data_IF_765751596508
#
_entry.id   IF_765751596508
#
_cell.length_a   1.000
_cell.length_b   1.000
_cell.length_c   1.000
_cell.angle_alpha   90.00
_cell.angle_beta   90.00
_cell.angle_gamma   90.00
#
_symmetry.space_group_name_H-M   'P 1'
#
loop_
_entity.id
_entity.type
_entity.pdbx_description
1 polymer ?
#
# COMPACT_ATOMS: atom_id res chain seq x y z
N UNK A 1 8.34 19.71 11.60
CA UNK A 1 7.38 19.16 12.63
C UNK A 1 6.26 18.72 11.81
N UNK A 2 6.04 17.51 11.60
CA UNK A 2 4.05 18.05 10.92
C UNK A 2 3.23 17.98 11.85
N UNK A 3 2.77 18.92 11.89
CA UNK A 3 1.34 18.99 13.34
C UNK A 3 0.84 18.15 13.86
N UNK A 4 0.35 17.59 14.71
CA UNK A 4 -0.63 16.70 14.59
C UNK A 4 -1.98 16.88 14.29
N UNK A 5 -2.25 18.10 14.01
CA UNK A 5 -3.78 18.25 13.58
C UNK A 5 -3.47 17.36 11.96
N UNK A 6 -2.03 17.98 11.21
CA UNK A 6 -2.01 17.38 9.88
C UNK A 6 -2.14 15.94 10.02
N UNK A 7 -1.41 14.90 10.97
CA UNK A 7 -1.46 13.65 10.99
C UNK A 7 -3.19 13.26 11.18
N UNK A 8 -3.35 14.20 12.15
CA UNK A 8 -5.16 13.79 12.56
C UNK A 8 -5.95 13.92 11.43
N UNK A 9 -5.61 14.47 10.31
CA UNK A 9 -6.62 14.87 9.10
C UNK A 9 -6.17 13.53 8.14
N UNK A 10 -4.84 13.29 7.54
CA UNK A 10 -4.71 11.55 6.94
C UNK A 10 -5.35 10.90 7.87
N UNK A 11 -5.15 10.62 9.03
CA UNK A 11 -5.62 9.52 9.60
C UNK A 11 -7.46 9.51 9.33
N UNK A 12 -7.95 10.55 9.70
CA UNK A 12 -9.43 10.74 9.11
C UNK A 12 -9.83 10.26 8.06
N UNK A 13 -9.34 11.04 7.19
CA UNK A 13 -9.24 10.34 5.49
C UNK A 13 -9.05 8.88 4.95
N UNK A 14 -8.01 8.45 5.56
CA UNK A 14 -7.64 6.94 5.66
C UNK A 14 -8.61 6.32 6.47
N UNK A 15 -9.32 6.32 7.41
CA UNK A 15 -10.46 5.99 7.47
C UNK A 15 -11.78 6.05 6.88
N UNK A 16 -12.09 7.47 6.33
CA UNK A 16 -13.12 7.41 5.79
C UNK A 16 -13.45 6.68 4.28
N UNK A 17 -11.96 6.11 3.20
CA UNK A 17 -12.28 5.45 2.81
C UNK A 17 -13.03 4.21 2.69
N UNK A 18 -14.32 4.28 1.85
CA UNK A 18 -14.69 3.06 1.98
C UNK A 18 -15.36 2.98 0.30
N UNK A 19 -15.92 2.01 -0.59
CA UNK A 19 -16.34 1.71 -1.93
C UNK A 19 -17.15 2.26 -1.61
N UNK A 20 -18.20 2.56 -1.03
CA UNK A 20 -19.64 2.73 -1.03
C UNK A 20 -19.35 5.08 -1.20
N UNK A 21 -17.73 5.51 -0.88
CA UNK A 21 -18.15 6.62 -0.06
C UNK A 21 -16.91 7.06 -1.07
N UNK A 22 -16.09 6.45 -1.80
CA UNK A 22 -15.41 7.24 -3.30
C UNK A 22 -16.47 6.77 -4.51
N UNK A 23 -15.43 7.42 -5.86
CA UNK A 23 -16.34 7.93 -7.05
C UNK A 23 -15.99 6.33 -7.80
N UNK A 24 -16.74 6.35 -8.22
CA UNK A 24 -16.87 4.53 -9.00
C UNK A 24 -15.52 4.56 -10.21
N UNK A 25 -15.55 5.81 -10.54
CA UNK A 25 -13.78 5.56 -11.50
C UNK A 25 -12.81 5.38 -10.43
N UNK A 26 -12.89 5.68 -9.45
CA UNK A 26 -11.10 5.39 -8.10
C UNK A 26 -11.52 4.04 -8.09
N UNK A 27 -12.58 3.39 -7.95
CA UNK A 27 -12.59 2.06 -7.99
C UNK A 27 -12.57 0.90 -8.99
N UNK A 28 -12.92 1.63 -10.39
CA UNK A 28 -12.24 1.02 -11.27
C UNK A 28 -10.77 1.31 -11.62
N UNK A 29 -10.20 2.36 -11.31
CA UNK A 29 -8.60 2.35 -11.49
C UNK A 29 -7.96 1.09 -10.45
N UNK A 30 -8.28 1.70 -8.91
CA UNK A 30 -8.03 0.75 -7.96
C UNK A 30 -7.74 -0.92 -8.91
N UNK A 31 -9.28 -1.46 -9.47
CA UNK A 31 -8.54 -2.63 -10.02
C UNK A 31 -7.88 -3.11 -10.95
N UNK A 32 -7.86 -1.98 -11.53
CA UNK A 32 -6.96 -1.98 -12.45
C UNK A 32 -5.74 -2.23 -12.35
N UNK A 33 -5.20 -1.41 -11.39
CA UNK A 33 -3.75 -1.43 -10.71
C UNK A 33 -3.72 -2.75 -10.33
N UNK A 34 -4.58 -2.97 -9.56
CA UNK A 34 -4.88 -4.45 -8.73
C UNK A 34 -3.96 -5.58 -9.77
N UNK A 35 -4.96 -6.00 -10.52
CA UNK A 35 -4.61 -6.38 -11.93
C UNK A 35 -3.09 -6.59 -12.42
N UNK A 36 -2.96 -5.38 -12.84
CA UNK A 36 -1.63 -4.49 -13.22
C UNK A 36 -0.45 -5.04 -12.71
N UNK A 37 -0.35 -4.51 -11.24
CA UNK A 37 1.00 -5.07 -10.61
C UNK A 37 1.06 -6.51 -9.96
N UNK A 38 -0.22 -7.26 -10.15
CA UNK A 38 -0.25 -8.69 -9.71
C UNK A 38 0.31 -9.19 -10.83
N UNK A 39 0.02 -9.26 -12.14
CA UNK A 39 0.32 -9.72 -13.54
C UNK A 39 2.01 -9.05 -13.80
N UNK A 40 2.34 -8.38 -13.51
CA UNK A 40 4.01 -7.55 -13.43
C UNK A 40 4.66 -8.84 -12.23
N UNK A 41 4.15 -8.91 -10.97
CA UNK A 41 4.91 -9.62 -10.14
C UNK A 41 4.84 -10.74 -10.37
N UNK A 42 3.74 -11.61 -11.15
CA UNK A 42 3.75 -13.05 -11.88
C UNK A 42 5.29 -13.10 -12.62
N UNK A 43 5.27 -12.03 -13.57
CA UNK A 43 6.56 -12.17 -14.54
C UNK A 43 7.62 -11.96 -14.32
N UNK A 44 7.68 -10.83 -12.80
CA UNK A 44 8.85 -11.13 -11.82
C UNK A 44 9.27 -12.26 -11.44
N UNK A 45 8.98 -13.39 -11.17
CA UNK A 45 8.84 -14.33 -10.05
C UNK A 45 10.48 -15.63 -10.57
N UNK A 46 10.63 -15.02 -12.11
CA UNK A 46 11.50 -16.08 -12.97
C UNK A 46 12.65 -15.02 -13.10
N UNK A 47 12.15 -13.99 -12.42
CA UNK A 47 14.31 -12.99 -12.67
C UNK A 47 15.18 -13.36 -11.67
N UNK A 48 16.85 -13.07 -11.58
CA UNK A 48 17.41 -13.23 -11.05
C UNK A 48 17.25 -13.01 -9.52
N UNK A 49 16.96 -11.40 -9.45
CA UNK A 49 16.26 -11.11 -7.77
C UNK A 49 15.45 -11.67 -7.08
N UNK A 50 14.65 -12.32 -7.88
CA UNK A 50 13.49 -12.70 -7.49
C UNK A 50 13.69 -13.97 -6.59
N UNK A 51 14.50 -14.71 -6.63
CA UNK A 51 15.09 -15.54 -6.22
C UNK A 51 15.93 -15.09 -4.50
N UNK A 52 16.97 -14.09 -5.04
CA UNK A 52 17.40 -13.81 -3.76
C UNK A 52 16.52 -12.74 -2.57
N UNK A 53 15.30 -11.99 -3.11
CA UNK A 53 14.69 -11.72 -2.10
C UNK A 53 13.86 -12.41 -1.55
N UNK A 54 13.33 -13.39 -2.19
CA UNK A 54 12.30 -14.14 -1.32
C UNK A 54 13.34 -14.87 -0.23
N UNK A 55 14.61 -15.21 -0.31
CA UNK A 55 15.29 -16.06 0.45
C UNK A 55 16.13 -14.81 1.75
N UNK A 56 15.93 -13.90 1.20
CA UNK A 56 15.47 -12.42 2.30
C UNK A 56 14.92 -12.86 3.04
N UNK A 57 13.27 -12.37 2.37
CA UNK A 57 11.93 -13.06 3.08
C UNK A 57 11.45 -14.21 3.88
N UNK A 58 12.40 -15.23 3.62
CA UNK A 58 12.63 -16.61 4.56
C UNK A 58 13.05 -16.22 5.68
N UNK A 59 14.57 -15.84 5.77
CA UNK A 59 15.57 -15.20 6.91
C UNK A 59 15.01 -14.29 7.86
N UNK A 60 13.67 -13.50 7.05
CA UNK A 60 13.30 -12.18 8.18
C UNK A 60 12.42 -13.15 9.37
N UNK A 61 12.18 -14.24 9.67
CA UNK A 61 11.71 -15.21 10.63
C UNK A 61 10.32 -16.27 10.38
N UNK A 62 9.90 -16.23 11.57
CA UNK A 62 8.67 -17.07 11.38
C UNK A 62 6.73 -16.41 11.18
N UNK A 63 6.26 -17.67 10.66
CA UNK A 63 4.72 -17.44 10.02
C UNK A 63 4.81 -17.86 8.53
N UNK A 64 4.22 -17.86 8.11
CA UNK A 64 3.77 -18.75 6.88
C UNK A 64 2.26 -17.81 6.64
N UNK A 65 1.90 -16.70 7.46
CA UNK A 65 -0.15 -16.19 6.47
C UNK A 65 0.07 -15.38 5.70
N UNK A 66 0.89 -14.87 5.01
CA UNK A 66 0.79 -14.10 3.66
C UNK A 66 1.12 -14.65 2.36
N UNK A 67 0.71 -14.47 1.23
CA UNK A 67 0.92 -15.10 0.02
C UNK A 67 1.64 -14.20 -0.71
N UNK A 68 2.89 -14.86 -1.12
CA UNK A 68 3.53 -14.50 -2.33
C UNK A 68 2.87 -14.44 -4.10
N UNK A 69 2.98 -13.24 -4.68
CA UNK A 69 2.28 -13.02 -5.64
C UNK A 69 3.27 -14.12 -7.14
N UNK A 70 2.46 -14.82 -7.69
CA UNK A 70 2.61 -15.64 -8.77
C UNK A 70 3.44 -17.21 -8.25
N UNK A 71 3.79 -17.31 -6.43
CA UNK A 71 4.36 -18.58 -6.17
C UNK A 71 3.74 -19.36 -4.97
N UNK A 72 3.66 -20.06 -5.01
CA UNK A 72 2.79 -21.03 -3.91
C UNK A 72 4.37 -20.62 -2.55
N UNK A 73 5.07 -19.67 -2.39
CA UNK A 73 5.45 -19.51 -0.99
C UNK A 73 4.69 -18.53 -0.29
N UNK A 74 4.81 -18.92 0.93
CA UNK A 74 3.97 -18.19 1.90
C UNK A 74 4.85 -17.81 3.29
N UNK A 75 4.88 -16.52 3.30
CA UNK A 75 5.93 -15.65 4.44
C UNK A 75 5.20 -15.10 5.67
N UNK A 76 6.25 -14.14 6.72
CA UNK A 76 5.28 -13.93 7.97
C UNK A 76 5.43 -12.06 6.59
N UNK A 77 4.06 -11.57 7.62
CA UNK A 77 3.57 -10.07 6.46
C UNK A 77 4.38 -9.29 6.20
N UNK A 78 5.38 -9.06 7.16
CA UNK A 78 6.28 -7.89 6.65
C UNK A 78 7.12 -8.39 5.57
N UNK A 79 7.77 -9.49 5.57
CA UNK A 79 8.55 -10.18 4.45
C UNK A 79 7.75 -10.31 2.91
N UNK A 80 6.54 -10.62 3.15
CA UNK A 80 5.23 -10.95 2.06
C UNK A 80 5.11 -9.34 1.43
N UNK A 81 5.05 -8.07 2.11
CA UNK A 81 5.11 -6.91 1.98
C UNK A 81 5.91 -6.87 1.49
N UNK A 82 7.59 -6.85 1.95
CA UNK A 82 8.93 -6.70 0.84
C UNK A 82 9.10 -7.51 -0.53
N UNK A 83 8.92 -8.53 -0.23
CA UNK A 83 8.91 -9.83 -1.58
C UNK A 83 8.01 -9.06 -2.62
N UNK A 84 6.89 -9.10 -2.38
CA UNK A 84 5.96 -9.13 -3.51
C UNK A 84 6.07 -7.56 -3.76
N UNK A 85 6.13 -6.62 -3.05
CA UNK A 85 6.69 -4.87 -3.78
C UNK A 85 7.97 -4.90 -4.00
N UNK A 86 9.30 -5.83 -4.35
CA UNK A 86 10.21 -6.21 -4.59
C UNK A 86 9.58 -7.11 -6.45
N UNK A 87 9.29 -7.38 -6.13
CA UNK A 87 8.59 -8.11 -7.12
C UNK A 87 7.39 -7.37 -8.07
N UNK A 88 6.50 -6.81 -8.32
CA UNK A 88 5.97 -5.53 -8.28
C UNK A 88 7.03 -4.76 -8.48
N UNK A 89 7.96 -4.18 -8.27
CA UNK A 89 8.81 -2.89 -9.17
C UNK A 89 9.70 -3.58 -9.99
N UNK A 90 10.32 -4.93 -9.69
CA UNK A 90 11.73 -5.18 -10.03
C UNK A 90 12.16 -5.33 -12.02
N UNK A 91 11.05 -5.63 -12.14
CA UNK A 91 10.90 -5.32 -13.96
C UNK A 91 11.11 -3.50 -14.33
N UNK A 92 10.75 -3.26 -13.57
CA UNK A 92 10.20 -1.09 -14.29
C UNK A 92 9.04 -1.53 -15.16
N UNK A 93 8.40 -2.07 -14.88
CA UNK A 93 6.95 -2.43 -15.77
C UNK A 93 5.41 -2.34 -15.23
N UNK A 94 5.61 -1.52 -13.93
CA UNK A 94 4.26 -1.24 -13.11
C UNK A 94 3.70 0.25 -13.18
N UNK A 95 2.63 0.50 -13.11
CA UNK A 95 2.28 1.92 -13.10
C UNK A 95 3.18 2.89 -12.36
N UNK A 96 2.88 4.03 -13.54
CA UNK A 96 3.35 5.25 -12.84
C UNK A 96 1.92 6.32 -12.41
N UNK A 97 2.16 6.87 -11.26
CA UNK A 97 1.23 8.05 -11.13
C UNK A 97 2.33 9.26 -11.42
N UNK A 98 1.44 10.10 -12.21
CA UNK A 98 2.51 10.91 -12.69
C UNK A 98 2.11 12.20 -12.07
N UNK A 99 1.20 12.65 -11.31
CA UNK A 99 1.27 13.76 -10.30
C UNK A 99 2.22 13.28 -9.57
N UNK A 100 2.30 12.74 -8.99
CA UNK A 100 2.73 12.11 -7.64
C UNK A 100 4.70 11.93 -8.18
N UNK A 101 4.85 11.41 -9.57
CA UNK A 101 6.35 11.22 -9.89
C UNK A 101 6.20 9.92 -9.42
N UNK A 102 5.63 8.84 -9.15
CA UNK A 102 5.74 7.48 -8.23
C UNK A 102 5.25 6.05 -8.59
N UNK A 103 5.92 5.38 -8.39
CA UNK A 103 4.83 4.11 -8.59
C UNK A 103 4.19 3.83 -7.12
N UNK A 104 2.96 4.76 -7.12
CA UNK A 104 2.00 4.23 -5.72
C UNK A 104 1.56 2.45 -5.58
N UNK A 105 1.49 2.31 -6.46
CA UNK A 105 0.57 0.83 -6.57
C UNK A 105 1.70 -0.70 -6.20
N UNK A 106 2.81 -0.51 -6.71
CA UNK A 106 3.81 -1.69 -6.37
C UNK A 106 4.33 -1.16 -4.88
N UNK A 107 4.26 -0.51 -4.16
CA UNK A 107 4.25 -0.23 -2.89
C UNK A 107 2.89 -0.06 -1.80
N UNK A 108 2.01 -0.28 -2.21
CA UNK A 108 0.63 -0.16 -1.16
C UNK A 108 0.10 -1.20 -1.64
N UNK A 109 -0.07 -1.87 -2.82
CA UNK A 109 -0.87 -3.17 -2.46
C UNK A 109 -0.17 -4.71 -2.13
N UNK A 110 1.43 -4.55 -1.96
CA UNK A 110 1.99 -5.32 -1.29
C UNK A 110 1.56 -5.05 0.21
N UNK A 111 1.63 -4.14 0.52
CA UNK A 111 1.76 -3.61 2.32
C UNK A 111 0.09 -3.79 2.40
N UNK A 112 -0.48 -3.81 2.03
CA UNK A 112 -2.50 -3.46 1.84
C UNK A 112 -2.76 -5.04 2.35
N UNK A 113 -1.96 -5.72 1.01
CA UNK A 113 -2.49 -7.51 1.03
C UNK A 113 -2.19 -8.01 1.69
N UNK A 114 -0.67 -7.99 2.10
CA UNK A 114 -0.41 -8.72 3.80
C UNK A 114 -1.20 -8.40 4.97
N UNK A 115 -1.39 -6.99 5.22
CA UNK A 115 -2.12 -6.69 5.92
C UNK A 115 -3.62 -7.26 5.87
N UNK A 116 -3.95 -6.98 4.61
CA UNK A 116 -5.10 -7.84 4.91
C UNK A 116 -5.29 -9.55 4.87
N UNK A 117 -4.49 -10.02 4.56
CA UNK A 117 -4.69 -11.22 4.53
C UNK A 117 -4.48 -12.28 6.51
N UNK A 118 -3.10 -11.27 6.67
CA UNK A 118 -3.50 -11.42 8.06
C UNK A 118 -4.74 -11.21 8.54
N UNK A 119 -5.62 -10.30 8.22
CA UNK A 119 -6.76 -10.25 9.03
C UNK A 119 -7.83 -11.30 8.79
N UNK A 120 -7.58 -12.04 7.93
CA UNK A 120 -8.24 -12.49 7.11
C UNK A 120 -9.95 -11.76 6.09
N UNK A 121 -9.09 -10.31 5.69
CA UNK A 121 -9.75 -9.40 5.35
C UNK A 121 -10.55 -9.86 3.90
N UNK A 122 -11.49 -8.70 3.56
CA UNK A 122 -12.24 -8.84 1.34
C UNK A 122 -11.41 -8.35 1.31
N UNK A 123 -11.85 -8.90 -0.37
CA UNK A 123 -11.06 -8.20 -1.38
C UNK A 123 -11.70 -6.43 -1.09
N UNK A 124 -13.03 -6.32 -0.77
CA UNK A 124 -13.64 -5.32 -0.49
C UNK A 124 -12.87 -4.43 0.58
N UNK A 125 -12.40 -4.74 1.28
CA UNK A 125 -11.28 -4.01 2.33
C UNK A 125 -9.76 -3.70 1.60
N UNK A 126 -9.49 -4.44 0.62
CA UNK A 126 -8.28 -4.55 0.23
C UNK A 126 -8.03 -3.28 -0.83
N UNK A 127 -9.21 -3.14 -1.49
CA UNK A 127 -9.64 -2.27 -2.85
C UNK A 127 -9.54 -1.13 -1.97
N UNK A 128 -10.47 -0.98 -0.92
CA UNK A 128 -10.41 0.29 0.07
C UNK A 128 -9.37 0.50 0.82
N UNK A 129 -8.30 -0.16 0.83
CA UNK A 129 -6.66 0.15 1.28
C UNK A 129 -5.93 0.78 0.58
N UNK A 130 -5.85 -0.36 -0.68
CA UNK A 130 -5.13 0.47 -1.81
C UNK A 130 -5.74 1.86 -2.08
N UNK A 131 -7.20 1.81 -2.25
CA UNK A 131 -7.13 3.48 -2.85
C UNK A 131 -7.23 4.35 -1.32
N UNK A 132 -7.08 4.20 -0.42
CA UNK A 132 -6.74 5.19 0.72
C UNK A 132 -5.06 5.42 0.93
N UNK A 133 -4.31 4.00 0.44
CA UNK A 133 -2.67 4.27 0.37
C UNK A 133 -2.36 5.51 -0.75
N UNK A 134 -3.07 5.00 -2.06
CA UNK A 134 -2.62 5.61 -3.04
C UNK A 134 -3.37 6.88 -3.18
N UNK A 135 -4.60 7.75 -2.69
CA UNK A 135 -4.87 9.05 -2.60
C UNK A 135 -4.24 9.64 -1.44
N UNK A 136 -3.23 8.89 -0.43
CA UNK A 136 -1.88 9.66 0.38
C UNK A 136 -1.18 10.11 -0.13
N UNK A 137 -0.52 9.03 -0.92
CA UNK A 137 0.35 9.05 -1.87
C UNK A 137 1.00 10.12 -2.76
N UNK A 138 -0.79 10.36 -3.42
CA UNK A 138 -1.10 11.18 -4.24
C UNK A 138 -1.18 12.55 -4.10
N UNK A 139 -1.76 12.79 -2.60
CA UNK A 139 -1.68 14.41 -2.03
C UNK A 139 0.13 14.58 -1.52
N UNK A 140 0.50 13.13 -0.87
CA UNK A 140 2.14 13.95 -0.62
C UNK A 140 2.75 14.54 -1.78
N UNK A 141 2.52 13.75 -3.41
CA UNK A 141 3.15 14.07 -4.32
C UNK A 141 2.85 15.26 -5.39
N UNK A 142 1.73 15.55 -4.64
CA UNK A 142 1.37 17.00 -4.60
C UNK A 142 1.58 17.84 -3.53
N UNK A 143 1.89 17.95 -2.38
CA UNK A 143 2.51 18.53 -1.64
C UNK A 143 4.33 18.62 -1.98
N UNK A 144 4.93 18.61 -2.75
CA UNK A 144 6.26 17.89 -2.72
C UNK A 144 6.45 18.49 -4.22
N UNK A 145 5.22 18.34 -4.84
CA UNK A 145 5.43 18.80 -6.60
C UNK A 145 6.51 20.11 -6.49
N UNK A 146 7.04 20.07 -7.88
CA UNK A 146 8.37 21.40 -8.06
C UNK A 146 8.04 21.94 -9.57
N UNK A 147 7.95 22.92 -10.01
CA UNK A 147 7.99 23.16 -11.33
C UNK A 147 9.28 23.01 -12.02
N UNK A 148 10.70 22.82 -10.92
CA UNK A 148 11.89 22.97 -11.70
C UNK A 148 12.33 21.22 -11.09
N UNK A 149 13.33 20.89 -12.27
CA UNK A 149 13.98 19.67 -12.00
C UNK A 149 13.11 18.36 -12.11
N UNK A 150 12.41 18.40 -13.30
CA UNK A 150 11.24 16.78 -13.36
C UNK A 150 10.15 16.67 -12.49
N UNK A 151 9.74 18.23 -11.62
CA UNK A 151 8.48 18.20 -10.87
C UNK A 151 8.41 17.71 -9.57
N UNK A 152 9.35 17.04 -8.81
CA UNK A 152 9.38 16.91 -7.90
C UNK A 152 10.47 17.71 -6.59
N UNK A 153 10.24 17.97 -5.66
CA UNK A 153 11.30 18.39 -4.71
C UNK A 153 12.30 17.36 -4.16
N UNK A 154 11.62 16.13 -4.36
CA UNK A 154 12.07 14.97 -3.21
C UNK A 154 13.48 14.22 -4.57
N UNK A 155 12.89 14.54 -6.01
CA UNK A 155 14.05 14.59 -7.09
C UNK A 155 15.13 15.49 -6.68
N UNK A 156 14.40 16.93 -6.81
CA UNK A 156 15.79 17.74 -6.82
C UNK A 156 17.06 17.81 -5.62
N UNK A 157 16.84 16.80 -4.20
CA UNK A 157 17.27 16.31 -3.47
C UNK A 157 18.25 15.03 -3.17
N UNK A 158 17.83 14.32 -4.69
CA UNK A 158 18.03 12.72 -4.98
C UNK A 158 17.50 11.98 -4.34
N UNK A 159 16.70 12.22 -3.78
CA UNK A 159 15.56 10.98 -3.58
C UNK A 159 14.41 10.20 -4.13
N UNK A 160 14.30 9.33 -4.39
CA UNK A 160 13.71 8.59 -5.15
C UNK A 160 12.02 8.61 -4.67
N UNK A 161 11.26 9.13 -5.46
CA UNK A 161 9.55 9.40 -4.93
C UNK A 161 9.07 8.20 -4.62
N UNK A 162 9.21 6.72 -5.57
CA UNK A 162 8.60 5.92 -5.33
C UNK A 162 9.23 5.36 -3.93
N UNK A 163 10.05 5.43 -2.86
CA UNK A 163 10.22 4.76 -1.94
C UNK A 163 10.25 5.83 -1.00
N UNK A 164 10.05 7.62 -1.13
CA UNK A 164 10.11 8.04 -0.14
C UNK A 164 8.60 8.53 0.25
N UNK A 165 7.88 8.41 -0.80
CA UNK A 165 6.33 8.88 -0.46
C UNK A 165 5.59 6.94 -0.51
N UNK A 166 5.93 6.41 -1.47
CA UNK A 166 5.58 5.13 -0.97
C UNK A 166 5.39 4.62 -0.05
N UNK A 167 6.43 4.33 0.87
CA UNK A 167 6.68 4.10 2.33
C UNK A 167 5.55 4.59 3.56
N UNK A 168 5.32 6.14 3.27
CA UNK A 168 3.99 6.36 4.13
C UNK A 168 2.40 6.05 3.82
N UNK A 169 2.37 5.70 2.43
CA UNK A 169 1.09 5.44 0.95
C UNK A 169 0.81 3.72 1.29
N UNK A 170 1.81 3.34 1.92
CA UNK A 170 2.30 1.67 2.13
C UNK A 170 1.64 1.74 3.57
N UNK A 171 2.13 2.50 4.86
CA UNK A 171 1.74 2.57 6.03
C UNK A 171 0.24 3.16 6.41
N UNK A 172 -0.20 4.04 5.44
CA UNK A 172 -1.61 4.62 5.60
C UNK A 172 -2.53 3.23 4.40
N UNK A 173 -2.21 2.49 3.94
CA UNK A 173 -2.87 0.89 3.31
C UNK A 173 -3.09 0.11 4.59
N UNK A 174 -2.11 -0.38 5.26
CA UNK A 174 -1.62 -1.29 6.12
C UNK A 174 -2.93 -0.57 7.37
N UNK A 175 -2.61 0.30 7.67
CA UNK A 175 -3.77 1.15 8.60
C UNK A 175 -5.33 0.81 8.30
N UNK A 176 -5.45 1.34 6.61
CA UNK A 176 -7.01 1.27 6.60
C UNK A 176 -7.15 -0.01 6.51
N UNK A 177 -6.29 -1.10 6.55
CA UNK A 177 -7.01 -2.76 6.89
C UNK A 177 -7.46 -2.97 8.06
N UNK A 178 -6.52 -2.68 8.90
CA UNK A 178 -6.60 -2.35 10.58
C UNK A 178 -8.28 -2.10 11.43
N UNK A 179 -8.92 -0.61 10.29
CA UNK A 179 -9.53 0.08 11.14
C UNK A 179 -11.23 -0.42 11.31
N UNK A 180 -11.58 -1.64 10.48
CA UNK A 180 -12.65 -2.16 10.87
C UNK A 180 -12.78 -2.46 12.10
N UNK A 181 -11.50 -3.06 12.72
CA UNK A 181 -11.43 -3.27 13.84
C UNK A 181 -11.68 -2.61 14.92
N UNK A 182 -10.93 -1.76 14.84
CA UNK A 182 -11.12 -0.46 15.50
C UNK A 182 -12.57 0.37 15.50
N UNK A 183 -13.53 -0.04 14.48
CA UNK A 183 -14.83 0.39 14.22
C UNK A 183 -15.53 -0.81 15.19
N UNK A 184 -15.08 -2.12 15.06
CA UNK A 184 -15.46 -2.76 15.96
C UNK A 184 -15.59 -3.04 17.42
N UNK A 185 -14.46 -2.58 18.18
CA UNK A 185 -14.13 -2.54 18.91
C UNK A 185 -14.79 -1.00 19.80
N UNK A 186 -14.97 -0.37 18.75
CA UNK A 186 -15.81 0.94 19.67
C UNK A 186 -16.84 1.11 19.33
N UNK A 187 -17.48 0.20 18.61
CA UNK A 187 -19.23 -0.16 19.04
C UNK A 187 -19.51 -0.93 20.57
N UNK A 188 -18.31 -1.88 20.41
CA UNK A 188 -18.29 -2.53 21.72
C UNK A 188 -18.33 -1.95 22.58
N UNK A 189 -17.50 -0.55 23.11
CA UNK A 189 -17.39 0.06 24.32
C UNK A 189 -18.27 0.96 23.95
N UNK A 190 -18.86 1.72 22.91
CA UNK A 190 -20.03 2.61 23.28
C UNK A 190 -21.19 1.73 23.73
N UNK A 191 -21.60 0.56 23.20
CA UNK A 191 -22.52 -0.36 23.43
C UNK A 191 -22.04 -0.59 24.95
N UNK A 192 -20.99 -0.89 25.53
CA UNK A 192 -20.85 -1.79 27.02
C UNK A 192 -20.71 -0.24 27.86
N UNK A 193 -20.96 0.79 27.14
CA UNK A 193 -20.76 2.51 28.37
C UNK A 193 -22.06 3.21 28.48
N UNK A 194 -23.18 2.13 27.78
CA UNK A 194 -24.88 2.76 27.75
C UNK A 194 -25.90 1.42 28.45
N UNK A 195 -25.27 0.93 29.59
CA UNK A 195 -25.52 -0.42 30.24
C UNK A 195 -24.88 0.00 31.63
#
# INVERSE_FOLDING_TARGET
>A
MISAEVAHRLARLVQGVTLEAVPSAAINAARRSLIDVTGVSVAAVGAPFARSILDVGRAMGDGQSCSIFGSNARLSPPAAALVNGTLAHGLDFDDTHLPSLAHLTATVLPAAAAACELRGASVADLLSAQIAGVEIGGRLGDAVRSASWGGSSLRKQGFFSTSAIGTVAAAAAAARSTCRSIRRSMNKLVVASNR
#
